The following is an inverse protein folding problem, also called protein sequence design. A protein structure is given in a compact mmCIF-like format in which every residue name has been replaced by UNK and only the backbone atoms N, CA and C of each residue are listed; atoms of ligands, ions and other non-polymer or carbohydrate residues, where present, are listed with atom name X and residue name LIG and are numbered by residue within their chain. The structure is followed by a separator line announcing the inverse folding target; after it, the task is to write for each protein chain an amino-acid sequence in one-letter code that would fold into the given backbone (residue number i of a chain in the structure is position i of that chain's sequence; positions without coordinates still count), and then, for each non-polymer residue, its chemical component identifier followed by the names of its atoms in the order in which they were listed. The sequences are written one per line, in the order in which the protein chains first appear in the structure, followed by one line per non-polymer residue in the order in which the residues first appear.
data_IF_353885249051
#
_entry.id   IF_353885249051
#
_cell.length_a   1.000
_cell.length_b   1.000
_cell.length_c   1.000
_cell.angle_alpha   90.00
_cell.angle_beta   90.00
_cell.angle_gamma   90.00
#
_symmetry.space_group_name_H-M   'P 1'
#
loop_
_entity.id
_entity.type
_entity.pdbx_description
1 polymer ?
#
# COMPACT_ATOMS: atom_id res chain seq x y z
N UNK A 1 -52.95 -30.14 0.66
CA UNK A 1 -53.05 -31.23 -0.62
C UNK A 1 -54.31 -32.30 -0.32
N UNK A 2 -54.32 -33.27 0.91
CA UNK A 2 -55.22 -34.15 0.69
C UNK A 2 -56.74 -33.28 1.42
N UNK A 3 -57.10 -31.98 1.55
CA UNK A 3 -58.60 -31.58 1.85
C UNK A 3 -58.93 -30.66 0.68
N UNK A 4 -58.28 -30.56 -0.73
CA UNK A 4 -58.35 -29.61 -1.84
C UNK A 4 -59.41 -31.00 -3.15
N UNK A 5 -59.05 -32.57 -2.66
CA UNK A 5 -58.98 -33.54 -3.35
C UNK A 5 -58.31 -33.65 -5.19
N UNK A 6 -57.07 -33.14 -5.17
CA UNK A 6 -56.08 -32.48 -6.11
C UNK A 6 -55.22 -33.64 -6.42
N UNK A 7 -55.34 -34.72 -7.85
CA UNK A 7 -54.39 -35.13 -8.00
C UNK A 7 -53.02 -34.68 -8.73
N UNK A 8 -51.98 -35.55 -7.95
CA UNK A 8 -50.77 -35.02 -7.93
C UNK A 8 -50.35 -34.61 -10.06
N UNK A 9 -51.32 -34.83 -10.70
CA UNK A 9 -51.09 -34.62 -12.71
C UNK A 9 -51.20 -33.87 -13.22
N UNK A 10 -52.51 -33.00 -12.32
CA UNK A 10 -53.54 -31.98 -12.72
C UNK A 10 -53.00 -30.34 -12.53
N UNK A 11 -52.49 -30.10 -13.16
CA UNK A 11 -51.75 -28.39 -12.94
C UNK A 11 -52.81 -27.30 -12.26
N UNK A 12 -52.68 -26.96 -11.09
CA UNK A 12 -53.60 -26.01 -10.42
C UNK A 12 -53.73 -24.42 -11.06
N UNK A 13 -54.49 -24.33 -11.94
CA UNK A 13 -54.41 -22.62 -12.23
C UNK A 13 -55.38 -22.05 -11.31
N UNK A 14 -54.69 -21.25 -10.73
CA UNK A 14 -55.42 -20.37 -9.86
C UNK A 14 -54.91 -19.24 -10.02
N UNK A 15 -55.12 -18.23 -9.97
CA UNK A 15 -54.63 -16.23 -10.43
C UNK A 15 -53.97 -16.51 -8.94
N UNK A 16 -54.32 -16.30 -7.80
CA UNK A 16 -53.74 -16.27 -6.62
C UNK A 16 -52.54 -17.43 -5.94
N UNK A 17 -52.44 -18.48 -6.67
CA UNK A 17 -51.14 -19.53 -6.61
C UNK A 17 -50.31 -18.42 -7.39
N UNK A 18 -50.28 -17.94 -8.82
CA UNK A 18 -49.84 -17.41 -9.75
C UNK A 18 -49.27 -15.95 -9.51
N UNK A 19 -49.98 -15.52 -8.56
CA UNK A 19 -49.42 -13.91 -7.75
C UNK A 19 -48.59 -14.29 -6.78
N UNK A 20 -49.07 -15.33 -5.80
CA UNK A 20 -48.01 -15.94 -4.37
C UNK A 20 -46.70 -16.64 -4.95
N UNK A 21 -46.80 -17.24 -6.48
CA UNK A 21 -45.56 -17.66 -7.26
C UNK A 21 -44.46 -16.38 -7.50
N UNK A 22 -45.26 -15.46 -8.31
CA UNK A 22 -44.75 -14.52 -8.31
C UNK A 22 -44.08 -13.32 -7.32
N UNK A 23 -44.64 -13.00 -6.16
CA UNK A 23 -44.33 -12.72 -5.20
C UNK A 23 -42.98 -13.24 -4.45
N UNK A 24 -42.95 -14.45 -4.58
CA UNK A 24 -41.81 -15.32 -4.11
C UNK A 24 -40.55 -15.16 -4.97
N UNK A 25 -40.80 -15.44 -5.84
CA UNK A 25 -40.11 -15.17 -7.28
C UNK A 25 -39.28 -13.56 -6.98
N UNK A 26 -39.89 -12.55 -6.99
CA UNK A 26 -39.57 -11.33 -6.71
C UNK A 26 -38.58 -11.29 -5.41
N UNK A 27 -39.00 -11.82 -4.14
CA UNK A 27 -38.33 -11.41 -2.70
C UNK A 27 -37.28 -12.83 -2.75
N UNK A 28 -36.90 -13.71 -3.70
CA UNK A 28 -35.81 -14.07 -3.72
C UNK A 28 -34.92 -13.39 -4.65
N UNK A 29 -35.27 -13.28 -5.52
CA UNK A 29 -34.08 -12.29 -6.54
C UNK A 29 -33.70 -10.90 -6.03
N UNK A 30 -34.76 -9.95 -5.13
CA UNK A 30 -34.05 -9.56 -4.25
C UNK A 30 -33.39 -9.77 -2.82
N UNK A 31 -33.33 -10.93 -2.58
CA UNK A 31 -32.45 -11.26 -1.87
C UNK A 31 -30.76 -11.52 -2.51
N UNK A 32 -31.05 -12.36 -3.35
CA UNK A 32 -29.78 -12.54 -4.47
C UNK A 32 -29.46 -11.33 -4.88
N UNK A 33 -30.42 -10.55 -5.24
CA UNK A 33 -29.68 -8.66 -5.85
C UNK A 33 -28.99 -8.36 -4.75
N UNK A 34 -29.46 -8.38 -3.48
CA UNK A 34 -28.76 -7.46 -2.02
C UNK A 34 -27.52 -7.70 -2.46
N UNK A 35 -27.17 -9.64 -2.14
CA UNK A 35 -26.11 -10.26 -1.62
C UNK A 35 -24.87 -10.05 -2.79
N UNK A 36 -25.45 -9.76 -4.22
CA UNK A 36 -24.26 -9.57 -5.56
C UNK A 36 -23.82 -8.32 -4.96
N UNK A 37 -24.76 -7.51 -5.13
CA UNK A 37 -24.77 -5.81 -4.50
C UNK A 37 -23.43 -5.45 -3.59
N UNK A 38 -23.64 -5.89 -2.12
CA UNK A 38 -23.03 -6.21 -1.61
C UNK A 38 -21.08 -6.74 -1.62
N UNK A 39 -21.44 -7.61 -2.28
CA UNK A 39 -20.10 -8.69 -2.87
C UNK A 39 -19.52 -7.38 -3.68
N UNK A 40 -20.05 -6.89 -5.04
CA UNK A 40 -19.56 -5.99 -5.85
C UNK A 40 -19.05 -4.32 -5.06
N UNK A 41 -19.73 -3.87 -3.99
CA UNK A 41 -19.44 -3.09 -3.07
C UNK A 41 -18.46 -3.57 -2.45
N UNK A 42 -17.96 -4.61 -2.25
CA UNK A 42 -16.49 -5.04 -1.42
C UNK A 42 -15.15 -5.41 -2.46
N UNK A 43 -15.65 -5.65 -3.52
CA UNK A 43 -14.44 -6.10 -4.63
C UNK A 43 -14.55 -4.57 -4.94
N UNK A 44 -15.09 -3.72 -5.47
CA UNK A 44 -15.13 -2.06 -5.97
C UNK A 44 -14.12 -1.26 -5.19
N UNK A 45 -13.94 -1.69 -3.93
CA UNK A 45 -12.62 -0.90 -2.97
C UNK A 45 -11.00 -1.52 -3.62
N UNK A 46 -11.15 -3.14 -3.63
CA UNK A 46 -9.79 -3.58 -4.16
C UNK A 46 -9.11 -3.53 -5.55
N UNK A 47 -10.57 -3.48 -6.15
CA UNK A 47 -10.30 -2.94 -7.35
C UNK A 47 -9.64 -2.01 -8.01
N UNK A 48 -10.38 -0.39 -7.20
CA UNK A 48 -9.20 0.74 -7.60
C UNK A 48 -8.21 0.58 -7.01
N UNK A 49 -7.86 0.54 -5.92
CA UNK A 49 -6.31 0.01 -5.39
C UNK A 49 -5.71 -0.62 -6.15
N UNK A 50 -6.05 -1.66 -7.38
CA UNK A 50 -5.47 -2.43 -7.68
C UNK A 50 -4.93 -1.75 -9.11
N UNK A 51 -5.95 -0.98 -9.69
CA UNK A 51 -5.96 -0.21 -11.06
C UNK A 51 -4.85 1.36 -10.64
N UNK A 52 -4.68 1.60 -9.40
CA UNK A 52 -3.67 2.30 -9.38
C UNK A 52 -2.39 2.00 -8.51
N UNK A 53 -2.35 1.03 -8.17
CA UNK A 53 -0.65 -0.14 -8.36
C UNK A 53 -0.56 -0.48 -9.51
N UNK A 54 -1.55 -1.03 -10.59
CA UNK A 54 -0.95 -1.42 -11.90
C UNK A 54 -0.79 -0.20 -12.31
N UNK A 55 -1.56 1.05 -12.57
CA UNK A 55 -0.65 2.07 -13.23
C UNK A 55 0.24 2.27 -12.86
N UNK A 56 1.51 2.64 -11.67
CA UNK A 56 2.03 2.91 -11.05
C UNK A 56 3.20 2.20 -11.98
N UNK A 57 3.02 0.70 -11.17
CA UNK A 57 3.93 -0.30 -12.09
C UNK A 57 4.36 -0.14 -13.68
N UNK A 58 3.29 0.15 -14.51
CA UNK A 58 2.80 0.22 -15.59
C UNK A 58 3.88 1.59 -15.85
N UNK A 59 3.95 2.78 -15.36
CA UNK A 59 4.22 3.86 -15.39
C UNK A 59 5.88 3.59 -15.11
N UNK A 60 6.69 2.99 -14.19
CA UNK A 60 7.52 2.71 -13.67
C UNK A 60 8.39 1.66 -14.88
N UNK A 61 7.43 0.62 -15.23
CA UNK A 61 7.95 -0.48 -16.78
C UNK A 61 8.71 0.52 -17.80
N UNK A 62 7.83 1.56 -17.91
CA UNK A 62 7.74 2.49 -19.87
C UNK A 62 8.91 3.76 -19.05
N UNK A 63 8.95 3.75 -18.01
CA UNK A 63 10.01 4.98 -17.81
C UNK A 63 11.17 4.74 -17.76
N UNK A 64 12.17 5.29 -18.62
CA UNK A 64 13.58 5.15 -18.97
C UNK A 64 14.19 6.03 -17.86
N UNK A 65 13.72 6.86 -17.00
CA UNK A 65 14.08 7.46 -15.88
C UNK A 65 13.36 7.80 -14.53
N UNK A 66 13.84 6.76 -13.91
CA UNK A 66 13.24 6.74 -12.67
C UNK A 66 13.71 7.76 -11.25
N UNK A 67 14.62 8.10 -11.52
CA UNK A 67 15.64 8.76 -10.45
C UNK A 67 14.61 10.07 -9.77
N UNK A 68 13.99 10.78 -10.19
CA UNK A 68 12.72 11.85 -9.82
C UNK A 68 11.87 11.31 -8.97
N UNK A 69 11.24 10.18 -9.21
CA UNK A 69 10.42 9.16 -8.54
C UNK A 69 11.17 8.74 -7.32
N UNK A 70 12.03 7.93 -7.15
CA UNK A 70 13.17 8.34 -6.17
C UNK A 70 13.40 9.44 -5.12
N UNK A 71 13.86 10.64 -5.56
CA UNK A 71 13.93 11.33 -4.79
C UNK A 71 12.44 12.22 -4.27
N UNK A 72 11.77 12.07 -4.92
CA UNK A 72 10.11 12.34 -4.36
C UNK A 72 9.64 11.59 -3.48
N UNK A 73 10.24 10.03 -3.41
CA UNK A 73 9.65 9.01 -2.77
C UNK A 73 10.84 9.67 -0.90
N UNK A 74 11.72 10.16 -1.31
CA UNK A 74 12.86 10.81 -0.33
C UNK A 74 12.05 11.75 0.49
N UNK A 75 11.99 12.59 -0.22
CA UNK A 75 11.36 14.00 0.41
C UNK A 75 10.30 13.95 0.99
N UNK A 76 8.75 13.25 0.07
CA UNK A 76 7.71 12.70 1.20
C UNK A 76 8.05 11.75 2.35
N UNK A 77 8.80 11.00 2.38
CA UNK A 77 9.03 9.71 3.70
C UNK A 77 9.92 11.35 4.60
N UNK A 78 10.61 12.25 4.46
CA UNK A 78 11.57 13.01 5.12
C UNK A 78 9.94 14.13 5.91
N UNK A 79 9.28 14.20 4.87
CA UNK A 79 7.89 15.12 5.56
C UNK A 79 7.14 14.30 6.20
N UNK A 80 6.99 13.28 5.98
CA UNK A 80 5.66 12.60 6.96
C UNK A 80 6.68 12.74 8.46
N UNK A 81 8.20 12.04 8.65
CA UNK A 81 8.80 11.64 9.80
C UNK A 81 9.17 13.21 10.38
N UNK A 82 9.13 14.27 9.73
CA UNK A 82 9.11 15.78 10.10
C UNK A 82 7.54 16.15 10.90
N UNK A 83 6.61 15.70 10.44
CA UNK A 83 5.16 16.00 11.13
C UNK A 83 5.08 15.11 11.84
N UNK A 84 5.34 14.03 11.54
CA UNK A 84 5.46 13.25 13.41
C UNK A 84 6.46 13.36 14.65
N UNK A 85 7.41 14.27 14.47
CA UNK A 85 8.34 15.03 15.43
C UNK A 85 7.76 16.10 15.61
N UNK A 86 7.07 16.82 15.14
CA UNK A 86 6.63 18.18 15.50
C UNK A 86 5.21 18.43 15.74
N UNK A 87 4.63 16.81 15.66
CA UNK A 87 3.02 16.56 16.61
C UNK A 87 3.10 16.07 17.47
N UNK A 88 4.35 15.36 17.92
CA UNK A 88 4.48 14.55 18.94
C UNK A 88 5.05 15.22 20.02
N UNK A 89 5.34 16.59 20.67
CA UNK A 89 5.92 17.14 21.33
C UNK A 89 6.34 16.65 22.78
N UNK A 90 5.98 15.40 23.13
CA UNK A 90 6.43 14.54 24.38
C UNK A 90 6.12 13.32 24.48
N UNK A 91 6.37 12.42 23.49
CA UNK A 91 5.82 10.90 23.54
C UNK A 91 6.86 10.11 22.44
N UNK A 92 7.44 10.65 21.79
CA UNK A 92 8.80 10.01 21.15
C UNK A 92 9.81 10.26 21.40
N UNK A 93 10.66 9.90 21.79
CA UNK A 93 11.90 9.77 21.80
C UNK A 93 12.84 10.82 20.95
N UNK A 94 13.04 11.46 20.66
CA UNK A 94 14.40 12.55 19.91
C UNK A 94 14.56 11.35 19.37
N UNK A 95 15.58 10.74 20.07
CA UNK A 95 16.69 9.33 19.61
C UNK A 95 15.91 8.41 18.67
N UNK A 96 14.82 8.48 18.80
CA UNK A 96 14.18 7.33 18.02
C UNK A 96 13.89 8.02 16.47
N UNK A 97 13.49 8.72 16.53
CA UNK A 97 13.05 9.76 15.16
C UNK A 97 14.75 10.41 14.36
N UNK A 98 15.95 10.48 15.09
CA UNK A 98 17.04 10.41 14.75
C UNK A 98 17.50 9.55 13.99
N UNK A 99 17.36 7.87 14.93
CA UNK A 99 17.63 6.87 14.27
C UNK A 99 16.93 6.27 13.12
N UNK A 100 15.80 7.01 12.93
CA UNK A 100 15.20 6.45 11.46
C UNK A 100 15.70 7.57 10.30
N UNK A 101 15.94 8.66 10.61
CA UNK A 101 16.55 9.60 9.65
C UNK A 101 17.77 9.14 9.19
N UNK A 102 18.70 9.05 10.15
CA UNK A 102 20.06 8.45 10.25
C UNK A 102 20.23 7.01 9.32
N UNK A 103 19.20 6.01 9.57
CA UNK A 103 19.07 4.74 9.16
C UNK A 103 18.59 4.75 7.44
N UNK A 104 17.49 5.79 7.66
CA UNK A 104 17.05 6.21 6.11
C UNK A 104 17.99 6.31 5.22
N UNK A 105 18.21 7.86 5.63
CA UNK A 105 19.42 8.59 4.84
C UNK A 105 20.67 8.14 4.74
N UNK A 106 21.30 7.03 5.76
CA UNK A 106 22.40 6.17 5.60
C UNK A 106 23.66 8.15 5.63
N UNK A 107 23.04 8.75 6.64
CA UNK A 107 23.73 9.80 7.05
C UNK A 107 25.16 9.51 7.80
N UNK A 108 26.11 10.95 7.81
CA UNK A 108 27.49 10.46 8.66
C UNK A 108 26.75 10.15 10.19
N UNK A 109 27.34 9.76 10.99
CA UNK A 109 27.37 9.88 12.34
C UNK A 109 27.43 11.38 13.34
N UNK A 110 27.95 11.96 12.52
CA UNK A 110 28.90 13.48 12.76
C UNK A 110 27.27 14.39 12.77
N UNK A 111 26.54 14.32 12.43
CA UNK A 111 25.40 14.71 11.63
C UNK A 111 24.48 14.61 12.78
N UNK A 112 24.42 14.91 14.07
CA UNK A 112 23.86 14.91 15.19
C UNK A 112 22.73 16.22 15.29
N UNK A 113 21.38 15.45 16.27
CA UNK A 113 20.07 16.25 15.90
C UNK A 113 20.14 17.17 16.48
N UNK A 114 21.25 17.69 17.76
CA UNK A 114 21.48 18.87 18.44
C UNK A 114 21.72 19.96 17.87
N UNK A 115 22.67 19.59 16.22
CA UNK A 115 22.62 20.36 15.02
C UNK A 115 21.50 21.34 14.70
N UNK A 116 20.71 20.00 14.34
CA UNK A 116 19.06 19.91 13.82
C UNK A 116 18.07 21.18 14.72
N UNK A 117 18.36 20.97 15.97
CA UNK A 117 17.23 22.19 16.88
C UNK A 117 17.45 22.94 16.87
N UNK A 118 18.19 24.12 16.36
CA UNK A 118 18.87 25.15 15.98
C UNK A 118 17.69 25.49 14.85
N UNK A 119 17.42 24.84 13.93
CA UNK A 119 16.85 25.20 12.72
C UNK A 119 15.12 25.16 13.04
N UNK A 120 14.31 26.02 12.48
CA UNK A 120 12.83 25.12 12.37
C UNK A 120 12.49 24.74 10.97
N UNK A 121 11.36 24.50 11.65
CA UNK A 121 11.33 22.90 10.47
C UNK A 121 11.41 22.99 9.36
N UNK A 122 11.41 24.31 8.85
CA UNK A 122 11.37 24.62 6.93
C UNK A 122 12.73 24.36 6.92
N UNK A 123 13.71 25.21 7.67
CA UNK A 123 15.54 25.06 7.50
C UNK A 123 15.48 23.33 7.53
N UNK A 124 15.20 22.83 8.70
CA UNK A 124 15.52 21.01 8.88
C UNK A 124 14.72 20.24 7.54
N UNK A 125 14.00 20.56 6.74
CA UNK A 125 13.14 20.36 6.01
C UNK A 125 13.82 20.71 4.46
N UNK A 126 14.57 21.27 4.35
CA UNK A 126 15.63 22.02 3.35
C UNK A 126 16.90 21.40 3.31
N UNK A 127 17.57 21.35 4.88
CA UNK A 127 18.74 20.44 5.16
C UNK A 127 18.56 19.43 4.59
N UNK A 128 17.68 18.84 5.05
CA UNK A 128 17.54 16.95 5.18
C UNK A 128 17.17 16.47 3.65
N UNK A 129 16.09 17.61 2.75
CA UNK A 129 16.30 17.43 1.25
C UNK A 129 17.63 17.20 0.92
N UNK A 130 18.46 18.45 0.81
CA UNK A 130 20.13 18.76 -0.01
C UNK A 130 20.48 17.36 0.87
N UNK A 131 20.93 16.83 1.82
CA UNK A 131 21.60 15.68 2.23
C UNK A 131 20.67 14.34 1.39
N UNK A 132 19.61 14.26 1.24
CA UNK A 132 18.80 13.50 0.55
C UNK A 132 19.41 13.04 -0.78
N UNK A 133 19.75 14.76 -1.41
CA UNK A 133 20.39 14.72 -2.81
C UNK A 133 21.93 14.03 -3.19
N UNK A 134 22.70 14.84 -1.86
CA UNK A 134 23.86 14.32 -2.00
C UNK A 134 24.19 13.22 -1.63
N UNK A 135 23.81 12.83 -0.75
CA UNK A 135 23.69 11.06 -0.57
C UNK A 135 23.45 10.36 -1.64
N UNK A 136 22.29 10.58 -2.69
CA UNK A 136 22.09 9.80 -3.83
C UNK A 136 23.09 10.28 -5.22
N UNK A 137 23.51 11.37 -5.29
CA UNK A 137 24.21 11.62 -6.26
C UNK A 137 25.66 10.95 -5.87
N UNK A 138 26.50 10.96 -4.62
CA UNK A 138 27.23 9.85 -4.61
C UNK A 138 27.14 8.57 -4.39
N UNK A 139 25.85 8.25 -4.08
CA UNK A 139 25.71 7.04 -4.41
C UNK A 139 25.81 6.69 -6.00
N UNK A 140 25.22 7.51 -6.77
CA UNK A 140 24.97 7.69 -8.84
C UNK A 140 26.33 7.38 -8.93
N UNK A 141 27.16 8.22 -8.46
CA UNK A 141 28.75 8.24 -9.12
C UNK A 141 29.54 7.08 -8.67
N UNK A 142 29.12 6.86 -7.26
CA UNK A 142 29.61 5.65 -7.07
C UNK A 142 29.55 4.25 -8.02
N UNK A 143 28.23 3.73 -7.83
CA UNK A 143 27.48 2.78 -9.27
C UNK A 143 27.87 2.91 -10.32
N UNK A 144 27.79 4.19 -10.91
CA UNK A 144 28.34 4.77 -12.45
C UNK A 144 29.48 4.32 -13.05
N UNK A 145 30.99 4.51 -11.83
CA UNK A 145 32.28 3.71 -12.01
C UNK A 145 31.98 2.70 -12.14
N UNK A 146 31.24 1.76 -10.95
CA UNK A 146 31.43 -0.07 -11.66
C UNK A 146 30.89 -0.21 -12.61
N UNK A 147 30.09 -0.02 -13.49
CA UNK A 147 29.48 -0.09 -14.30
C UNK A 147 27.93 0.95 -15.16
N UNK A 148 28.49 1.58 -16.05
CA UNK A 148 27.81 2.69 -16.69
C UNK A 148 25.31 2.23 -16.71
N UNK A 149 24.78 3.02 -16.40
CA UNK A 149 23.49 2.45 -15.99
C UNK A 149 23.43 2.13 -15.23
N UNK A 150 24.00 1.61 -14.29
CA UNK A 150 23.90 0.32 -13.41
C UNK A 150 22.60 0.80 -12.40
N UNK A 151 22.39 2.24 -11.93
CA UNK A 151 22.04 2.45 -10.93
C UNK A 151 20.58 2.35 -11.73
N UNK A 152 20.54 3.22 -12.90
CA UNK A 152 19.09 3.27 -13.02
C UNK A 152 18.53 1.63 -12.92
N UNK A 153 19.47 0.43 -13.81
CA UNK A 153 19.11 -1.03 -13.44
C UNK A 153 17.79 -1.10 -12.38
N UNK A 154 18.92 -0.69 -11.19
CA UNK A 154 18.88 -1.12 -9.66
C UNK A 154 17.56 -0.07 -9.07
N UNK A 155 17.41 0.66 -9.41
CA UNK A 155 16.14 1.65 -9.43
C UNK A 155 14.87 1.03 -10.15
N UNK A 156 15.28 0.39 -11.01
CA UNK A 156 13.98 -0.03 -11.59
C UNK A 156 13.45 -1.49 -10.77
N UNK A 157 14.72 -2.15 -10.97
CA UNK A 157 14.27 -3.61 -10.42
C UNK A 157 13.67 -3.52 -8.76
N UNK A 158 14.00 -2.74 -7.60
CA UNK A 158 13.92 -2.24 -6.74
C UNK A 158 12.48 -1.61 -6.62
N UNK A 159 12.72 -1.02 -7.17
CA UNK A 159 10.96 -0.59 -7.20
C UNK A 159 9.84 -1.41 -7.99
N UNK A 160 9.75 -2.20 -8.71
CA UNK A 160 8.76 -3.57 -9.21
C UNK A 160 8.90 -4.50 -8.01
N UNK A 161 10.26 -4.93 -7.35
CA UNK A 161 10.29 -6.24 -6.60
C UNK A 161 9.67 -5.69 -5.05
N UNK A 162 9.60 -4.30 -4.68
CA UNK A 162 9.27 -4.06 -3.66
C UNK A 162 7.83 -3.48 -4.08
N UNK A 163 6.91 -2.88 -5.19
CA UNK A 163 5.56 -2.96 -5.81
C UNK A 163 5.32 -4.16 -5.57
N UNK A 164 5.72 -4.83 -6.27
CA UNK A 164 5.38 -6.97 -6.14
C UNK A 164 4.95 -7.41 -4.99
N UNK A 165 5.40 -7.23 -4.31
CA UNK A 165 6.10 -8.14 -2.87
C UNK A 165 4.76 -7.29 -1.73
N UNK A 166 4.79 -5.81 -1.84
CA UNK A 166 3.79 -5.18 -1.11
C UNK A 166 2.18 -5.27 -1.88
N UNK A 167 2.70 -5.46 -2.86
CA UNK A 167 0.67 -5.57 -3.00
C UNK A 167 0.25 -7.20 -2.71
N UNK A 168 1.33 -8.02 -2.86
CA UNK A 168 0.96 -9.66 -2.61
C UNK A 168 0.67 -9.89 -1.44
N UNK A 169 1.34 -8.92 0.08
CA UNK A 169 1.32 -9.16 0.92
C UNK A 169 -0.26 -7.79 1.51
N UNK A 170 -0.11 -7.27 0.92
CA UNK A 170 -1.79 -6.30 0.87
C UNK A 170 -2.90 -7.36 0.44
N UNK A 171 -2.84 -7.84 -0.51
CA UNK A 171 -3.96 -8.78 -0.95
C UNK A 171 -4.58 -9.48 0.33
N UNK A 172 -3.05 -10.52 1.01
CA UNK A 172 -3.20 -11.67 2.16
C UNK A 172 -4.30 -10.58 3.35
N UNK A 173 -3.65 -9.04 3.52
CA UNK A 173 -4.22 -8.31 4.71
C UNK A 173 -5.76 -8.38 4.29
N UNK A 174 -5.93 -7.60 2.83
CA UNK A 174 -7.36 -7.39 2.99
C UNK A 174 -8.19 -8.65 2.42
N UNK A 175 -7.57 -10.14 2.62
CA UNK A 175 -8.32 -11.36 2.39
C UNK A 175 -8.60 -10.98 4.07
N UNK A 176 -8.03 -11.30 4.51
CA UNK A 176 -8.13 -11.40 6.39
C UNK A 176 -9.33 -9.98 7.01
N UNK A 177 -8.88 -9.23 6.49
CA UNK A 177 -10.02 -7.78 6.88
C UNK A 177 -11.47 -8.04 6.51
N UNK A 178 -11.65 -8.61 4.91
CA UNK A 178 -12.83 -8.92 4.78
C UNK A 178 -13.53 -10.28 6.06
N UNK A 179 -12.84 -11.03 6.06
CA UNK A 179 -13.09 -11.84 7.26
C UNK A 179 -14.05 -11.65 8.45
N UNK A 180 -12.78 -10.07 8.85
CA UNK A 180 -12.65 -10.12 10.41
C UNK A 180 -13.68 -9.11 10.42
N UNK A 181 -14.59 -8.29 9.19
CA UNK A 181 -15.52 -7.12 9.14
C UNK A 181 -16.97 -7.40 10.12
N UNK A 182 -17.53 -8.62 9.42
CA UNK A 182 -18.08 -9.37 9.62
C UNK A 182 -18.84 -9.83 11.24
N UNK A 183 -17.53 -9.91 11.66
CA UNK A 183 -17.87 -9.64 13.48
C UNK A 183 -18.25 -8.45 13.69
N UNK A 184 -17.65 -7.30 13.20
CA UNK A 184 -17.68 -5.85 13.78
C UNK A 184 -19.23 -5.62 13.44
N UNK A 185 -20.13 -5.99 12.58
CA UNK A 185 -21.21 -5.55 12.67
C UNK A 185 -22.68 -6.00 13.80
N UNK A 186 -21.61 -6.78 14.40
CA UNK A 186 -22.55 -6.18 16.24
C UNK A 186 -22.45 -5.22 16.74
N UNK A 187 -21.36 -4.46 16.13
CA UNK A 187 -21.29 -3.01 17.20
C UNK A 187 -22.05 -1.67 16.57
N UNK A 188 -23.08 -1.79 15.92
CA UNK A 188 -24.19 -0.93 15.13
C UNK A 188 -23.23 0.12 14.61
N UNK A 189 -22.49 -0.50 13.69
CA UNK A 189 -21.80 0.63 12.52
C UNK A 189 -21.90 -0.20 11.25
N UNK A 190 -22.33 0.49 10.34
CA UNK A 190 -22.09 -0.23 9.11
C UNK A 190 -21.04 -1.67 8.70
N UNK A 191 -20.90 -2.22 8.37
CA UNK A 191 -19.50 -2.53 8.03
C UNK A 191 -18.91 -2.54 6.70
N UNK A 192 -19.45 -1.82 5.43
CA UNK A 192 -19.22 -1.16 4.65
C UNK A 192 -18.05 0.04 4.92
N UNK A 193 -18.96 0.72 5.40
CA UNK A 193 -18.10 1.81 5.59
C UNK A 193 -16.66 1.42 6.95
N UNK A 194 -16.51 0.91 7.37
CA UNK A 194 -15.67 0.03 8.34
C UNK A 194 -14.55 -0.54 7.54
N UNK A 195 -15.17 -1.08 6.73
CA UNK A 195 -13.98 -1.93 5.58
C UNK A 195 -13.65 -1.13 4.67
N UNK A 196 -14.14 0.00 4.15
CA UNK A 196 -13.88 0.81 3.28
C UNK A 196 -12.50 2.23 3.85
N UNK A 197 -12.62 2.29 5.16
CA UNK A 197 -12.11 2.94 5.88
C UNK A 197 -10.56 2.29 6.24
N UNK A 198 -11.25 1.00 6.71
CA UNK A 198 -9.27 0.02 7.58
C UNK A 198 -8.84 -0.20 6.07
N UNK A 199 -9.42 -0.51 4.80
CA UNK A 199 -9.29 -0.77 3.25
C UNK A 199 -7.70 0.64 3.22
N UNK A 200 -8.31 1.68 2.77
CA UNK A 200 -7.77 3.22 2.60
C UNK A 200 -6.51 2.90 3.95
N UNK A 201 -6.63 3.29 5.03
CA UNK A 201 -5.65 2.25 5.80
C UNK A 201 -4.45 1.82 6.02
N UNK A 202 -4.75 0.38 5.39
CA UNK A 202 -3.69 -0.80 4.85
C UNK A 202 -3.50 -0.43 3.58
N UNK A 203 -4.00 0.41 2.71
CA UNK A 203 -3.23 0.79 1.32
C UNK A 203 -2.45 1.95 1.44
N UNK A 204 -2.91 2.83 2.08
CA UNK A 204 -1.57 4.16 2.65
C UNK A 204 -0.53 3.38 3.43
N UNK A 205 -0.38 2.48 3.95
CA UNK A 205 0.69 1.84 5.12
C UNK A 205 1.29 1.44 3.66
N UNK A 206 1.05 0.57 2.81
CA UNK A 206 1.80 -0.20 1.90
C UNK A 206 2.17 1.03 0.95
N UNK A 207 1.72 1.60 0.57
CA UNK A 207 2.45 2.86 -0.44
C UNK A 207 3.68 3.12 0.84
N UNK A 208 3.45 3.97 1.73
CA UNK A 208 4.35 4.59 2.67
C UNK A 208 5.52 3.11 2.69
N UNK A 209 5.34 2.05 3.15
CA UNK A 209 6.62 1.08 3.61
C UNK A 209 7.09 0.95 1.78
N UNK A 210 6.66 0.87 0.54
CA UNK A 210 7.63 0.38 -0.63
C UNK A 210 8.35 1.87 -0.86
N UNK A 211 7.60 3.55 -0.23
CA UNK A 211 8.61 4.42 -0.51
C UNK A 211 9.68 3.95 0.38
N UNK A 212 9.53 4.03 1.92
CA UNK A 212 10.85 4.39 2.69
C UNK A 212 11.69 2.91 2.32
N UNK A 213 11.02 1.74 1.88
CA UNK A 213 12.03 0.33 1.52
C UNK A 213 12.82 1.14 0.00
N UNK A 214 12.13 1.09 -1.02
CA UNK A 214 13.01 1.77 -1.88
C UNK A 214 14.00 2.64 -1.97
N UNK A 215 13.85 3.55 -1.33
CA UNK A 215 14.39 4.59 -0.65
C UNK A 215 15.86 4.43 -0.06
N UNK A 216 15.76 3.34 1.03
CA UNK A 216 16.54 2.53 1.90
C UNK A 216 17.21 1.42 1.25
N UNK A 217 16.72 1.07 0.07
CA UNK A 217 17.80 -0.20 -0.35
C UNK A 217 18.65 0.91 -1.76
N UNK A 218 18.13 2.19 -2.30
CA UNK A 218 18.89 2.62 -3.31
C UNK A 218 20.28 2.79 -2.73
N UNK A 219 19.92 3.87 -1.61
CA UNK A 219 20.98 4.65 -0.57
C UNK A 219 22.14 3.64 -0.31
N UNK A 220 21.60 2.38 -0.01
CA UNK A 220 22.37 1.21 0.76
C UNK A 220 23.12 0.29 -0.42
N UNK A 221 22.52 0.33 -1.62
CA UNK A 221 23.15 -0.74 -2.76
C UNK A 221 24.77 -0.32 -2.77
N UNK A 222 25.58 -2.15 -2.57
CA UNK A 222 26.70 -2.12 -2.86
C UNK A 222 26.62 -3.53 -3.55
N UNK A 223 27.82 -3.48 -4.32
CA UNK A 223 28.04 -4.72 -5.14
C UNK A 223 28.95 -5.09 -4.22
N UNK A 224 28.51 -6.68 -3.72
CA UNK A 224 29.20 -7.46 -3.15
C UNK A 224 29.73 -8.70 -4.24
N UNK A 225 31.13 -7.87 -4.49
CA UNK A 225 31.83 -9.13 -5.56
C UNK A 225 31.87 -9.83 -4.75
N UNK A 226 30.96 -10.90 -5.32
CA UNK A 226 31.45 -12.67 -4.71
C UNK A 226 32.97 -12.72 -5.19
N UNK A 227 33.99 -13.01 -3.98
CA UNK A 227 35.06 -14.01 -4.24
C UNK A 227 34.77 -15.24 -5.11
N UNK A 228 34.38 -15.30 -6.28
CA UNK A 228 34.82 -16.38 -7.13
C UNK A 228 35.91 -16.95 -6.59
N UNK A 229 35.68 -18.09 -6.34
CA UNK A 229 36.37 -19.35 -5.94
C UNK A 229 37.13 -19.69 -7.21
N UNK A 230 38.11 -18.64 -7.49
CA UNK A 230 39.86 -19.36 -8.40
C UNK A 230 40.10 -20.43 -7.31
N UNK A 231 39.36 -21.64 -7.85
CA UNK A 231 40.36 -23.15 -7.83
C UNK A 231 40.45 -23.63 -8.44
N UNK A 232 41.41 -23.29 -9.41
CA UNK A 232 42.03 -24.14 -10.64
C UNK A 232 42.65 -25.96 -10.07
#
# INVERSE_FOLDING_TARGET
MESLKINNETPIESQILSRSLDNAQQKVEAYYYDIRKQLFEYDEVLNHQRQAIYAERNRILHSNYVRDCIIEYGETTIDEILILYYKKNNLISTKTIENKIHSFLNLPKDLTMDNLESYNMMGMKLLLYEQLRITYDLREAYLEQLKPGLIRQLEKYYLLQQIDKAWQEHLEKMAGLRESIGWRSYGQQDPLVEYKNEAFLLFIKMITYIRETVVYLVMRSKLILGENNIQS
#
